data_IF_261308792211
#
_entry.id   IF_261308792211
#
_cell.length_a   1.000
_cell.length_b   1.000
_cell.length_c   1.000
_cell.angle_alpha   90.00
_cell.angle_beta   90.00
_cell.angle_gamma   90.00
#
_symmetry.space_group_name_H-M   'P 1'
#
loop_
_entity.id
_entity.type
_entity.pdbx_description
1 polymer ?
#
# COMPACT_ATOMS: atom_id res chain seq x y z
N UNK A 1 4.81 -17.76 -1.64
CA UNK A 1 4.21 -16.74 -2.66
C UNK A 1 5.25 -15.64 -2.12
N UNK A 2 5.44 -14.86 -3.29
CA UNK A 2 6.12 -13.42 -3.23
C UNK A 2 5.24 -12.77 -2.35
N UNK A 3 4.42 -12.53 -2.71
CA UNK A 3 2.90 -11.73 -2.28
C UNK A 3 2.80 -11.84 -0.56
N UNK A 4 2.78 -12.82 -0.12
CA UNK A 4 2.59 -13.59 1.32
C UNK A 4 3.87 -13.25 1.99
N UNK A 5 5.30 -13.37 1.22
CA UNK A 5 6.71 -12.86 2.10
C UNK A 5 6.58 -11.38 1.94
N UNK A 6 6.50 -10.85 1.31
CA UNK A 6 6.03 -9.36 1.15
C UNK A 6 5.45 -8.17 2.09
N UNK A 7 3.99 -9.12 1.93
CA UNK A 7 3.08 -8.53 3.42
C UNK A 7 3.63 -9.32 5.10
N UNK A 8 4.34 -10.12 5.05
CA UNK A 8 4.79 -10.53 5.96
C UNK A 8 6.26 -9.79 6.90
N UNK A 9 6.75 -9.62 5.80
CA UNK A 9 7.66 -8.69 6.33
C UNK A 9 6.92 -7.16 6.32
N UNK A 10 6.33 -6.36 5.39
CA UNK A 10 6.02 -4.94 5.70
C UNK A 10 4.98 -5.67 6.90
N UNK A 11 4.65 -6.56 7.70
CA UNK A 11 3.60 -6.72 8.71
C UNK A 11 4.42 -6.40 10.32
N UNK A 12 5.90 -6.45 10.13
CA UNK A 12 6.48 -6.24 10.94
C UNK A 12 7.65 -5.02 10.80
N UNK A 13 7.14 -4.03 10.13
CA UNK A 13 7.74 -2.90 9.68
C UNK A 13 7.56 -1.97 10.93
N UNK A 14 8.06 -1.16 11.55
CA UNK A 14 7.87 -0.18 12.61
C UNK A 14 8.22 0.82 12.43
N UNK A 15 7.74 2.05 12.94
CA UNK A 15 7.87 3.92 12.71
C UNK A 15 8.30 4.16 11.39
N UNK A 16 8.47 5.18 10.93
CA UNK A 16 8.38 6.08 9.41
C UNK A 16 9.37 5.19 8.44
N UNK A 17 10.34 5.02 9.43
CA UNK A 17 11.48 5.14 8.38
C UNK A 17 11.82 3.26 7.99
N UNK A 18 10.87 2.76 8.83
CA UNK A 18 11.02 0.86 8.01
C UNK A 18 10.56 1.09 6.66
N UNK A 19 11.67 0.08 6.06
CA UNK A 19 11.46 -0.31 4.72
C UNK A 19 10.39 -0.72 4.29
N UNK A 20 9.50 -0.93 3.18
CA UNK A 20 8.60 -1.44 2.84
C UNK A 20 8.93 -2.51 1.93
N UNK A 21 8.77 -4.04 1.63
CA UNK A 21 8.80 -4.64 0.57
C UNK A 21 7.57 -4.61 -0.28
N UNK A 22 8.13 -4.24 -1.86
CA UNK A 22 6.94 -4.10 -2.87
C UNK A 22 6.06 -4.88 -3.23
N UNK A 23 5.44 -5.37 -3.42
CA UNK A 23 4.35 -6.32 -3.54
C UNK A 23 3.88 -6.11 -5.25
N UNK A 24 3.76 -7.40 -5.94
CA UNK A 24 4.02 -7.11 -6.98
C UNK A 24 2.49 -7.03 -7.53
N UNK A 25 2.08 -6.19 -8.98
CA UNK A 25 0.87 -5.97 -9.43
C UNK A 25 -0.11 -6.36 -10.13
N UNK A 26 -1.33 -7.09 -9.90
CA UNK A 26 -1.76 -7.77 -10.85
C UNK A 26 -1.26 -7.83 -12.44
N UNK A 27 -0.52 -9.30 -12.23
CA UNK A 27 0.21 -9.85 -13.80
C UNK A 27 1.55 -10.38 -13.29
N UNK A 28 1.75 -9.93 -11.91
CA UNK A 28 3.34 -10.04 -11.44
C UNK A 28 4.00 -9.23 -12.06
N UNK A 29 4.20 -7.91 -12.29
CA UNK A 29 5.00 -7.02 -12.38
C UNK A 29 5.20 -6.41 -11.33
N UNK A 30 6.45 -6.01 -11.20
CA UNK A 30 6.66 -5.17 -10.01
C UNK A 30 6.70 -3.60 -9.82
N UNK A 31 6.14 -2.60 -8.99
CA UNK A 31 5.62 -1.85 -9.02
C UNK A 31 6.12 -0.37 -9.52
N UNK A 32 7.54 -0.76 -9.15
CA UNK A 32 8.96 0.41 -9.39
C UNK A 32 8.21 1.55 -7.98
N UNK A 33 8.79 2.27 -8.79
CA UNK A 33 8.92 3.89 -7.76
C UNK A 33 7.35 4.07 -7.73
N UNK A 34 6.12 4.00 -8.01
CA UNK A 34 4.99 4.06 -7.51
C UNK A 34 4.38 3.21 -5.91
N UNK A 35 5.30 2.28 -5.70
CA UNK A 35 5.51 1.73 -4.46
C UNK A 35 6.40 2.27 -3.35
N UNK A 36 5.52 2.61 -2.08
CA UNK A 36 6.09 3.84 -1.03
C UNK A 36 7.20 2.76 -0.46
N UNK A 37 8.34 3.41 -0.89
CA UNK A 37 9.52 3.06 0.14
C UNK A 37 9.83 2.78 1.39
N UNK A 38 8.67 3.76 2.14
CA UNK A 38 8.84 3.17 3.87
C UNK A 38 7.44 3.89 4.48
N UNK A 39 7.10 2.98 5.54
CA UNK A 39 5.94 3.22 6.43
C UNK A 39 4.95 4.69 6.01
N UNK A 40 6.78 5.86 6.43
CA UNK A 40 6.53 7.24 6.36
C UNK A 40 6.32 7.85 5.05
N UNK A 41 6.23 7.07 4.02
CA UNK A 41 5.86 7.22 2.68
C UNK A 41 4.76 7.24 2.28
N UNK A 42 4.22 5.84 2.76
CA UNK A 42 2.85 5.25 3.07
C UNK A 42 2.10 6.65 3.36
N UNK A 43 2.20 7.18 4.63
CA UNK A 43 1.48 7.88 5.02
C UNK A 43 1.45 9.53 4.92
N UNK A 44 2.78 9.66 3.85
CA UNK A 44 2.82 10.86 3.12
C UNK A 44 1.97 10.72 2.22
N UNK A 45 1.74 9.74 1.63
CA UNK A 45 0.96 10.02 0.39
C UNK A 45 -0.73 10.80 0.51
N UNK A 46 -0.52 11.54 -0.94
CA UNK A 46 -2.24 12.22 -1.03
C UNK A 46 -3.14 11.36 -1.93
N UNK A 47 -4.58 11.97 -1.36
CA UNK A 47 -5.74 11.32 -1.91
C UNK A 47 -5.31 10.63 -3.07
N UNK A 48 -4.94 11.69 -4.43
CA UNK A 48 -4.89 11.07 -5.58
C UNK A 48 -4.04 9.89 -5.59
N UNK A 49 -2.87 9.96 -5.11
CA UNK A 49 -1.58 9.10 -4.64
C UNK A 49 -2.28 7.46 -4.12
N UNK A 50 -2.92 8.05 -3.29
CA UNK A 50 -3.75 6.62 -3.05
C UNK A 50 -4.87 6.41 -3.64
N UNK A 51 -5.60 6.80 -4.58
CA UNK A 51 -6.42 6.02 -5.40
C UNK A 51 -5.70 6.15 -6.63
N UNK A 52 -4.63 6.27 -7.15
CA UNK A 52 -3.89 5.61 -8.26
C UNK A 52 -3.23 3.79 -8.08
N UNK A 53 -3.01 4.15 -6.52
CA UNK A 53 -2.83 2.39 -5.68
C UNK A 53 -3.76 1.82 -5.19
N UNK A 54 -5.00 2.16 -5.34
CA UNK A 54 -6.31 1.31 -5.54
C UNK A 54 -6.63 0.59 -6.52
N UNK A 55 -6.23 1.42 -7.44
CA UNK A 55 -6.16 1.43 -8.93
C UNK A 55 -6.20 0.52 -9.67
N UNK A 56 -4.27 0.45 -9.27
CA UNK A 56 -3.35 -0.56 -10.10
C UNK A 56 -3.50 -1.59 -9.44
N UNK A 57 -3.61 -1.68 -7.95
CA UNK A 57 -3.49 -2.91 -7.37
C UNK A 57 -4.91 -4.09 -7.52
N UNK A 58 -5.94 -3.16 -7.82
CA UNK A 58 -7.21 -3.64 -7.71
C UNK A 58 -7.92 -4.07 -6.64
N UNK A 59 -7.81 -3.07 -5.75
CA UNK A 59 -8.07 -3.42 -4.17
C UNK A 59 -9.00 -3.34 -3.25
N UNK A 60 -10.04 -2.59 -4.32
CA UNK A 60 -11.13 -2.20 -4.42
C UNK A 60 -12.03 -2.09 -5.90
N UNK A 61 -13.20 -2.38 -6.22
CA UNK A 61 -13.79 -1.71 -7.06
C UNK A 61 -13.77 -0.43 -7.41
N UNK A 62 -13.93 0.76 -8.33
CA UNK A 62 -13.80 1.79 -8.70
C UNK A 62 -15.34 2.79 -8.11
N UNK A 63 -16.30 2.14 -7.80
CA UNK A 63 -17.75 2.52 -7.23
C UNK A 63 -17.28 2.45 -5.76
N UNK A 64 -16.24 1.63 -5.33
CA UNK A 64 -16.44 1.63 -3.80
C UNK A 64 -15.17 1.95 -3.20
N UNK A 65 -14.22 2.85 -3.61
CA UNK A 65 -13.21 3.58 -3.23
C UNK A 65 -14.06 4.42 -2.03
N UNK A 66 -13.14 4.59 -0.97
CA UNK A 66 -13.44 5.35 0.13
C UNK A 66 -13.70 6.81 0.14
N UNK A 67 -14.28 7.69 0.66
CA UNK A 67 -14.71 8.79 -0.23
C UNK A 67 -12.96 9.86 1.08
N UNK A 68 -13.10 9.31 2.23
CA UNK A 68 -12.04 10.01 3.28
C UNK A 68 -10.12 9.52 2.60
N UNK A 69 -9.62 10.08 2.67
CA UNK A 69 -8.47 10.11 2.61
C UNK A 69 -8.08 8.91 3.39
N UNK A 70 -8.19 9.28 4.98
CA UNK A 70 -7.55 8.26 5.82
C UNK A 70 -8.18 6.89 5.49
N UNK A 71 -9.35 6.58 5.19
CA UNK A 71 -9.83 5.74 4.81
C UNK A 71 -9.09 4.57 3.76
N UNK A 72 -8.90 5.50 2.82
CA UNK A 72 -8.19 4.95 1.72
C UNK A 72 -6.51 4.67 1.90
N UNK A 73 -6.28 5.13 3.03
CA UNK A 73 -4.81 4.47 3.38
C UNK A 73 -4.77 3.41 4.30
N UNK A 74 -6.09 3.71 4.92
CA UNK A 74 -5.96 2.14 5.45
C UNK A 74 -6.47 0.89 4.80
N UNK A 75 -7.48 1.14 3.86
CA UNK A 75 -7.38 -0.02 3.07
C UNK A 75 -5.91 -0.30 2.12
N UNK A 76 -4.92 0.79 1.57
CA UNK A 76 -3.77 0.66 1.42
C UNK A 76 -2.89 -0.68 1.61
N UNK A 77 -2.91 0.19 3.13
CA UNK A 77 -2.26 -0.21 4.19
C UNK A 77 -2.18 -1.72 4.27
N UNK A 78 -3.46 -1.73 4.89
CA UNK A 78 -4.15 -3.78 5.14
C UNK A 78 -3.68 -4.23 4.03
N UNK A 79 -3.77 -3.79 2.36
CA UNK A 79 -3.46 -4.48 1.36
C UNK A 79 -1.91 -4.97 1.43
N UNK A 80 -1.55 -4.22 1.48
CA UNK A 80 0.23 -4.22 1.61
C UNK A 80 0.81 -4.62 2.74
N UNK A 81 -0.12 -5.04 3.60
CA UNK A 81 -0.28 -6.04 5.27
C UNK A 81 0.58 -5.09 6.14
N UNK A 82 0.95 -3.74 6.18
CA UNK A 82 1.23 -2.51 7.22
C UNK A 82 -0.25 -2.26 8.44
N UNK A 83 0.56 -2.47 9.57
CA UNK A 83 -0.18 -2.79 10.86
C UNK A 83 -0.86 -1.45 11.33
N UNK A 84 0.34 -0.06 11.37
CA UNK A 84 -0.07 0.79 11.47
C UNK A 84 0.23 1.97 10.64
N UNK A 85 -0.55 2.53 9.97
CA UNK A 85 -0.74 3.64 8.99
C UNK A 85 -2.29 4.87 10.08
N UNK A 86 -0.86 5.75 10.82
CA UNK A 86 -1.52 6.74 11.75
C UNK A 86 -2.35 7.78 11.14
#
# INVERSE_FOLDING_TARGET
DRMILARSLNAAALGDAAELYPLPLPGGHMPGEVFPATVGSLRALTGQELDHLIHIYNIVADDTIPQLVDQRRKVVAQFFGVRSVG
#
